data_IF_642392779262
#
_entry.id   IF_642392779262
#
_cell.length_a   1.000
_cell.length_b   1.000
_cell.length_c   1.000
_cell.angle_alpha   90.00
_cell.angle_beta   90.00
_cell.angle_gamma   90.00
#
_symmetry.space_group_name_H-M   'P 1'
#
loop_
_entity.id
_entity.type
_entity.pdbx_description
1 polymer ?
#
# COMPACT_ATOMS: atom_id res chain seq x y z
N UNK A 1 -15.30 -10.57 -1.88
CA UNK A 1 -14.64 -10.31 -2.70
C UNK A 1 -13.33 -9.40 -1.77
N UNK A 2 -12.27 -9.43 -2.17
CA UNK A 2 -11.07 -8.46 -1.55
C UNK A 2 -10.75 -8.09 -2.80
N UNK A 3 -10.67 -6.07 -2.47
CA UNK A 3 -10.60 -5.37 -3.79
C UNK A 3 -9.75 -4.69 -2.75
N UNK A 4 -9.31 -3.53 -3.32
CA UNK A 4 -8.82 -1.93 -3.38
C UNK A 4 -9.80 -0.64 -2.83
N UNK A 5 -9.97 -0.40 -1.58
CA UNK A 5 -11.48 0.51 -1.81
C UNK A 5 -10.87 1.99 -2.53
N UNK A 6 -9.59 2.48 -2.52
CA UNK A 6 -9.77 4.02 -3.38
C UNK A 6 -8.66 3.38 -4.28
N UNK A 7 -8.98 3.66 -5.54
CA UNK A 7 -8.54 3.83 -6.91
C UNK A 7 -8.37 4.69 -7.76
N UNK A 8 -7.26 5.28 -8.10
CA UNK A 8 -7.06 6.74 -9.28
C UNK A 8 -8.37 6.40 -10.08
N UNK A 9 -9.09 7.25 -10.73
CA UNK A 9 -10.00 7.41 -11.37
C UNK A 9 -10.04 7.63 -12.99
N UNK A 10 -8.84 8.86 -13.01
CA UNK A 10 -8.22 9.24 -13.49
C UNK A 10 -6.69 8.50 -14.46
N UNK A 11 -5.85 8.66 -15.85
CA UNK A 11 -4.89 7.93 -16.23
C UNK A 11 -3.92 8.95 -15.31
N UNK A 12 -3.70 10.41 -14.67
CA UNK A 12 -3.15 10.98 -14.44
C UNK A 12 -2.84 10.44 -13.07
N UNK A 13 -3.72 10.24 -12.04
CA UNK A 13 -3.63 9.29 -11.07
C UNK A 13 -3.38 8.28 -10.74
N UNK A 14 -3.60 7.42 -12.34
CA UNK A 14 -3.17 5.69 -12.09
C UNK A 14 -1.67 6.00 -12.52
N UNK A 15 -1.04 6.81 -13.05
CA UNK A 15 0.54 7.35 -13.02
C UNK A 15 1.18 7.94 -11.93
N UNK A 16 0.23 8.73 -11.27
CA UNK A 16 1.32 8.71 -10.04
C UNK A 16 1.12 7.56 -8.88
N UNK A 17 0.44 6.91 -8.63
CA UNK A 17 0.56 5.46 -8.36
C UNK A 17 1.73 4.45 -8.87
N UNK A 18 1.55 4.66 -9.87
CA UNK A 18 2.85 3.67 -10.92
C UNK A 18 4.05 4.38 -10.24
N UNK A 19 3.97 5.96 -10.40
CA UNK A 19 5.65 6.24 -9.93
C UNK A 19 5.58 6.04 -8.25
N UNK A 20 4.90 6.22 -7.72
CA UNK A 20 4.68 6.02 -6.26
C UNK A 20 5.48 4.57 -5.70
N UNK A 21 4.99 3.38 -6.76
CA UNK A 21 5.43 2.24 -6.38
C UNK A 21 6.37 1.76 -6.97
N UNK A 22 6.90 2.62 -7.85
CA UNK A 22 7.87 2.53 -8.53
C UNK A 22 9.28 3.19 -7.66
N UNK A 23 8.93 4.12 -7.32
CA UNK A 23 9.91 4.98 -6.58
C UNK A 23 10.18 4.44 -5.21
N UNK A 24 8.91 3.84 -4.58
CA UNK A 24 9.29 3.07 -3.32
C UNK A 24 9.98 1.45 -3.81
N UNK A 25 9.92 0.95 -4.66
CA UNK A 25 11.08 0.20 -4.66
C UNK A 25 12.20 0.24 -5.31
N UNK A 26 12.28 1.58 -5.89
CA UNK A 26 13.67 1.99 -6.44
C UNK A 26 14.57 2.42 -4.50
N UNK A 27 13.81 2.90 -4.24
CA UNK A 27 14.52 3.66 -2.41
C UNK A 27 14.20 2.80 -1.69
N UNK A 28 13.26 1.88 -1.28
CA UNK A 28 12.91 0.55 -0.13
C UNK A 28 13.92 1.10 0.83
N UNK A 29 15.47 0.60 0.68
CA UNK A 29 16.45 0.59 1.18
C UNK A 29 16.89 2.03 1.95
N UNK A 30 16.81 2.88 1.39
CA UNK A 30 17.27 4.12 1.59
C UNK A 30 17.65 4.27 3.02
N UNK A 31 18.50 4.77 3.85
CA UNK A 31 18.37 4.79 5.50
C UNK A 31 17.86 6.72 5.45
N UNK A 32 16.76 6.63 6.61
CA UNK A 32 16.52 8.24 7.18
C UNK A 32 17.40 8.45 7.78
N UNK A 33 17.07 9.90 7.79
CA UNK A 33 16.05 10.51 7.10
C UNK A 33 16.36 10.99 5.43
N UNK A 34 15.29 10.73 4.98
CA UNK A 34 15.54 10.46 3.66
C UNK A 34 13.91 11.13 2.97
N UNK A 35 14.13 11.58 1.64
CA UNK A 35 12.81 12.19 0.84
C UNK A 35 12.83 11.59 -0.64
N UNK A 36 12.52 11.52 -1.42
CA UNK A 36 12.29 11.12 -3.12
C UNK A 36 11.14 11.48 -3.51
N UNK A 37 11.36 12.42 -4.74
CA UNK A 37 10.46 13.00 -5.20
C UNK A 37 9.65 11.85 -6.66
N UNK A 38 8.61 11.19 -6.24
CA UNK A 38 7.96 10.33 -7.30
C UNK A 38 7.19 10.75 -8.04
N UNK A 39 6.69 12.03 -8.14
CA UNK A 39 5.69 12.42 -8.89
C UNK A 39 6.33 14.07 -8.79
N UNK A 40 6.16 14.20 -10.36
CA UNK A 40 6.30 16.12 -10.24
C UNK A 40 5.45 16.45 -12.01
N UNK A 41 4.05 16.96 -12.15
CA UNK A 41 3.61 16.60 -13.14
C UNK A 41 1.99 17.46 -13.29
N UNK A 42 1.78 18.22 -14.42
CA UNK A 42 0.40 18.55 -14.36
C UNK A 42 -0.66 16.86 -14.22
N UNK A 43 -1.91 17.70 -13.48
CA UNK A 43 -3.03 17.18 -13.08
C UNK A 43 -4.00 18.02 -13.31
N UNK A 44 -5.19 17.83 -13.88
CA UNK A 44 -6.04 18.65 -14.06
C UNK A 44 -6.07 19.86 -14.28
N UNK A 45 -5.07 20.35 -14.78
CA UNK A 45 -4.75 21.58 -15.35
C UNK A 45 -3.65 22.40 -13.76
N UNK A 46 -3.69 21.42 -12.86
CA UNK A 46 -2.53 22.08 -11.50
C UNK A 46 -1.35 21.03 -12.21
N UNK A 47 -0.15 22.05 -11.27
CA UNK A 47 1.32 20.88 -10.71
C UNK A 47 0.96 20.42 -9.83
N UNK A 48 0.93 19.05 -9.26
CA UNK A 48 1.33 18.34 -8.44
C UNK A 48 2.82 17.92 -8.29
N UNK A 49 3.15 17.77 -7.13
CA UNK A 49 4.15 17.00 -6.51
C UNK A 49 3.87 15.94 -5.50
N UNK A 50 4.59 14.97 -5.62
CA UNK A 50 4.13 13.87 -4.79
C UNK A 50 5.51 13.02 -4.21
N UNK A 51 5.73 13.07 -2.89
CA UNK A 51 7.34 12.69 -2.20
C UNK A 51 6.83 11.40 -1.41
N UNK A 52 7.88 10.69 -1.34
CA UNK A 52 7.94 9.81 -0.56
C UNK A 52 9.09 9.73 0.61
N UNK A 53 9.06 10.07 1.97
CA UNK A 53 9.24 10.71 3.10
C UNK A 53 9.27 9.94 4.21
N UNK A 54 10.50 9.34 4.64
CA UNK A 54 11.11 9.44 6.32
C UNK A 54 11.79 10.16 7.22
N UNK A 55 10.54 11.16 7.89
CA UNK A 55 11.83 11.86 8.63
C UNK A 55 12.48 11.70 10.06
N UNK A 56 12.26 10.66 10.26
CA UNK A 56 12.63 9.76 11.98
C UNK A 56 13.88 9.19 11.56
N UNK A 57 15.12 9.16 12.22
CA UNK A 57 16.14 8.39 11.88
C UNK A 57 16.29 7.28 12.63
N UNK A 58 17.08 6.12 11.66
CA UNK A 58 17.44 4.70 12.02
C UNK A 58 16.54 3.66 11.45
N UNK A 59 15.69 4.12 10.71
CA UNK A 59 15.01 3.55 9.52
C UNK A 59 15.35 3.34 8.19
N UNK A 60 14.70 2.71 7.00
CA UNK A 60 14.59 2.86 5.74
C UNK A 60 13.38 3.74 5.17
N UNK A 61 13.23 4.00 4.32
CA UNK A 61 12.21 4.28 3.84
C UNK A 61 10.87 4.35 3.67
N UNK A 62 10.90 2.44 3.40
CA UNK A 62 9.63 1.78 3.44
C UNK A 62 10.23 0.56 4.15
N UNK A 63 8.81 0.14 5.11
CA UNK A 63 8.98 -0.60 6.20
C UNK A 63 9.02 -2.29 5.60
N UNK A 64 9.65 -3.34 6.70
CA UNK A 64 9.46 -4.39 5.84
C UNK A 64 8.46 -5.22 5.61
N UNK A 65 7.41 -4.86 5.99
CA UNK A 65 5.78 -5.57 5.32
C UNK A 65 5.68 -4.47 4.22
N UNK A 66 6.41 -3.62 3.68
CA UNK A 66 5.83 -2.35 2.51
C UNK A 66 5.10 -3.44 1.57
N UNK A 67 5.95 -4.19 1.43
CA UNK A 67 5.76 -5.11 -0.17
C UNK A 67 4.95 -6.48 0.18
N UNK A 68 4.12 -6.79 1.27
CA UNK A 68 3.75 -7.93 1.56
C UNK A 68 2.67 -7.90 0.63
N UNK A 69 2.20 -9.30 0.12
CA UNK A 69 1.17 -9.78 -0.81
C UNK A 69 0.01 -10.06 0.02
N UNK A 70 -1.21 -9.81 -0.43
CA UNK A 70 -2.67 -10.41 0.73
C UNK A 70 -2.54 -11.99 -0.59
N UNK A 71 -3.00 -13.03 0.07
CA UNK A 71 -3.40 -14.64 -0.44
C UNK A 71 -4.62 -14.49 0.69
N UNK A 72 -5.37 -15.49 0.18
CA UNK A 72 -6.39 -16.05 0.51
C UNK A 72 -5.95 -18.03 0.84
N UNK A 73 -6.05 -18.51 1.84
CA UNK A 73 -5.64 -19.49 2.44
C UNK A 73 -6.79 -20.51 3.26
N UNK A 74 -6.58 -21.76 2.50
CA UNK A 74 -8.53 -22.49 3.38
C UNK A 74 -9.26 -21.07 4.28
N UNK A 75 -9.75 -20.13 3.49
CA UNK A 75 -10.61 -20.07 3.81
C UNK A 75 -10.38 -18.09 4.64
N UNK A 76 -8.78 -18.70 5.30
CA UNK A 76 -8.38 -16.83 5.85
C UNK A 76 -7.34 -16.11 4.48
N UNK A 77 -7.45 -15.38 5.29
CA UNK A 77 -6.89 -13.59 4.13
C UNK A 77 -5.19 -13.46 5.55
N UNK A 78 -4.31 -13.55 4.48
CA UNK A 78 -3.00 -13.66 4.79
C UNK A 78 -2.38 -12.54 3.99
N UNK A 79 -1.47 -11.88 4.65
CA UNK A 79 -0.34 -11.21 3.92
C UNK A 79 1.10 -12.27 3.97
N UNK A 80 1.91 -12.24 3.34
CA UNK A 80 3.38 -12.56 3.42
C UNK A 80 3.99 -11.98 2.64
N UNK A 81 5.25 -11.61 3.05
CA UNK A 81 6.61 -10.99 1.81
C UNK A 81 5.99 -11.97 0.97
N UNK A 82 6.71 -10.93 -0.06
CA UNK A 82 6.80 -12.19 -1.98
C UNK A 82 8.26 -12.64 -1.44
N UNK A 83 9.11 -12.52 -0.76
CA UNK A 83 10.86 -12.92 -0.94
C UNK A 83 11.24 -13.07 0.71
N UNK A 84 11.84 -13.91 0.71
CA UNK A 84 12.51 -13.92 2.53
C UNK A 84 11.67 -14.80 3.15
N UNK A 85 12.37 -15.42 4.43
CA UNK A 85 11.26 -16.30 5.74
C UNK A 85 10.84 -17.39 4.95
N UNK A 86 11.79 -17.81 3.94
CA UNK A 86 11.74 -19.54 3.21
C UNK A 86 11.25 -20.40 4.13
N UNK A 87 12.17 -20.76 5.49
CA UNK A 87 12.02 -21.42 6.53
C UNK A 87 10.66 -21.41 7.40
N UNK A 88 10.37 -20.42 6.97
CA UNK A 88 8.73 -20.37 8.06
C UNK A 88 7.67 -21.03 7.17
N UNK A 89 7.21 -22.22 7.53
CA UNK A 89 6.10 -23.39 7.24
C UNK A 89 4.47 -22.88 6.48
N UNK A 90 4.15 -21.74 7.33
CA UNK A 90 3.27 -20.64 7.11
C UNK A 90 2.99 -20.08 5.83
N UNK A 91 4.28 -19.25 5.53
CA UNK A 91 5.13 -18.45 4.97
C UNK A 91 4.54 -19.06 3.21
N UNK A 92 5.92 -20.49 3.44
CA UNK A 92 6.05 -21.70 2.21
C UNK A 92 4.43 -21.98 1.73
N UNK A 93 3.69 -22.41 2.43
CA UNK A 93 2.39 -23.01 2.47
C UNK A 93 1.40 -21.85 2.16
N UNK A 94 1.64 -20.35 2.10
CA UNK A 94 0.48 -19.30 1.31
C UNK A 94 1.69 -19.04 0.52
N UNK A 95 2.66 -19.02 -0.02
CA UNK A 95 3.08 -18.88 -1.43
C UNK A 95 2.77 -20.05 -2.29
N UNK A 96 2.73 -21.10 -1.74
CA UNK A 96 2.62 -22.10 -2.72
C UNK A 96 1.17 -22.83 -3.20
N UNK A 97 0.12 -22.56 -1.67
CA UNK A 97 -1.00 -23.53 -1.74
C UNK A 97 -1.89 -22.06 -2.12
N UNK A 98 -1.68 -20.97 -2.06
CA UNK A 98 -2.76 -19.79 -1.23
C UNK A 98 -3.47 -19.17 -2.65
N UNK A 99 -4.15 -18.72 -3.01
CA UNK A 99 -4.65 -17.83 -3.71
C UNK A 99 -4.27 -16.61 -3.86
N UNK A 100 -3.70 -16.31 -4.85
CA UNK A 100 -3.34 -14.70 -4.69
C UNK A 100 -4.52 -13.55 -5.29
N UNK A 101 -4.02 -12.64 -4.12
CA UNK A 101 -5.38 -11.64 -4.75
C UNK A 101 -4.85 -10.53 -5.24
N UNK A 102 -3.34 -10.48 -6.13
CA UNK A 102 -2.88 -9.30 -6.52
C UNK A 102 -2.72 -8.01 -5.90
N UNK A 103 -3.10 -8.03 -4.51
CA UNK A 103 -2.99 -7.19 -4.23
C UNK A 103 -1.70 -6.86 -3.32
N UNK A 104 -0.81 -6.23 -3.00
CA UNK A 104 0.02 -5.77 -2.16
C UNK A 104 0.23 -4.46 -1.26
N UNK A 105 0.85 -4.41 -0.33
CA UNK A 105 0.60 -3.03 0.59
C UNK A 105 0.83 -1.88 0.20
N UNK A 106 2.57 -2.00 -0.55
CA UNK A 106 2.38 -0.52 -1.33
C UNK A 106 1.37 -0.59 -2.83
N UNK A 107 1.32 -1.78 -3.38
CA UNK A 107 -0.01 -0.63 -4.90
C UNK A 107 -0.89 0.05 -4.41
N UNK A 108 -1.68 -0.97 -2.52
CA UNK A 108 -2.85 -0.40 -2.53
C UNK A 108 -2.55 1.11 -1.88
N UNK A 109 -1.47 1.23 -0.65
CA UNK A 109 -1.14 2.52 -0.53
C UNK A 109 -1.17 3.50 -2.02
N UNK A 110 -0.23 3.11 -2.64
CA UNK A 110 0.04 3.73 -4.00
C UNK A 110 -1.41 4.51 -4.78
N UNK A 111 -2.30 3.35 -5.08
CA UNK A 111 -3.33 3.52 -4.94
C UNK A 111 -3.97 4.57 -4.25
N UNK A 112 -4.18 4.50 -3.26
CA UNK A 112 -4.82 5.58 -2.26
C UNK A 112 -3.92 7.22 -2.94
N UNK A 113 -2.75 7.22 -2.37
CA UNK A 113 -1.67 8.33 -2.91
C UNK A 113 -2.31 8.87 -4.29
N UNK A 114 -2.48 8.37 -5.50
CA UNK A 114 -2.75 8.49 -6.50
C UNK A 114 -4.32 9.01 -6.46
N UNK A 115 -5.23 8.34 -5.63
CA UNK A 115 -6.32 9.08 -5.78
C UNK A 115 -6.29 10.07 -5.02
N UNK A 116 -5.93 10.58 -4.33
CA UNK A 116 -5.78 11.61 -3.18
C UNK A 116 -5.44 12.64 -3.90
N UNK A 117 -4.27 12.19 -5.10
CA UNK A 117 -3.24 13.48 -5.90
C UNK A 117 -4.51 14.19 -6.85
N UNK A 118 -5.55 13.35 -7.46
CA UNK A 118 -6.63 13.74 -8.17
C UNK A 118 -7.46 14.73 -7.38
N UNK A 119 -7.93 14.58 -6.17
CA UNK A 119 -8.44 15.08 -4.76
C UNK A 119 -8.01 16.73 -4.79
N UNK A 120 -6.76 16.57 -4.84
CA UNK A 120 -5.99 17.76 -4.62
C UNK A 120 -5.88 18.83 -5.31
N UNK A 121 -5.62 17.88 -6.52
CA UNK A 121 -5.72 18.96 -7.91
C UNK A 121 -6.99 19.00 -8.15
N UNK A 122 -8.25 18.90 -7.63
CA UNK A 122 -9.32 19.75 -7.63
C UNK A 122 -9.49 20.92 -6.98
N UNK A 123 -9.05 20.50 -5.33
CA UNK A 123 -9.61 21.53 -4.37
C UNK A 123 -8.93 22.23 -3.83
N UNK A 124 -7.11 21.95 -4.40
CA UNK A 124 -5.89 22.63 -3.93
C UNK A 124 -5.29 22.47 -2.57
N UNK A 125 -4.00 22.51 -2.36
CA UNK A 125 -3.53 22.65 -0.68
C UNK A 125 -2.35 21.30 -1.05
N UNK A 126 -2.30 20.55 0.35
CA UNK A 126 -0.94 19.54 0.92
C UNK A 126 -2.04 19.01 1.28
N UNK A 127 -1.20 17.26 1.54
CA UNK A 127 -2.11 16.06 2.27
C UNK A 127 -0.41 15.30 2.66
N UNK A 128 -0.47 15.18 3.66
CA UNK A 128 0.29 13.84 4.16
C UNK A 128 -0.28 12.42 4.49
N UNK A 129 0.05 11.20 3.90
CA UNK A 129 -0.61 10.65 3.69
C UNK A 129 0.35 9.11 4.59
N UNK A 130 0.10 9.02 5.77
CA UNK A 130 1.28 7.96 6.47
C UNK A 130 0.69 6.95 7.28
N UNK A 131 0.89 5.39 6.70
CA UNK A 131 0.85 4.21 7.15
C UNK A 131 1.63 3.95 8.29
N UNK A 132 2.02 3.99 9.48
CA UNK A 132 2.69 3.19 10.44
C UNK A 132 2.87 1.64 10.55
N UNK A 133 1.86 1.01 11.05
CA UNK A 133 1.46 -0.20 11.36
C UNK A 133 -0.03 -0.66 9.93
N UNK A 134 0.14 -2.08 9.87
CA UNK A 134 -0.95 -2.01 9.37
C UNK A 134 -1.34 -3.66 10.38
N UNK A 135 -2.58 -2.91 10.83
CA UNK A 135 -3.40 -3.98 12.08
C UNK A 135 -4.40 -4.76 11.08
N UNK A 136 -5.34 -3.93 10.60
CA UNK A 136 -6.37 -4.57 9.40
C UNK A 136 -6.22 -4.00 8.13
N UNK A 137 -7.15 -5.02 7.15
CA UNK A 137 -6.98 -4.29 5.57
C UNK A 137 -6.97 -2.66 5.21
N UNK A 138 -7.96 -2.19 6.21
CA UNK A 138 -8.59 -0.48 5.91
C UNK A 138 -6.95 0.19 6.31
N UNK A 139 -6.36 -0.21 7.14
CA UNK A 139 -5.45 0.68 7.13
C UNK A 139 -4.53 0.71 6.16
N UNK A 140 -4.31 -0.08 5.09
CA UNK A 140 -3.61 -0.12 4.09
C UNK A 140 -4.66 0.43 2.93
N UNK A 141 -5.28 0.43 2.73
CA UNK A 141 -6.46 0.68 1.60
C UNK A 141 -7.05 -0.81 0.73
N UNK A 142 -7.55 -1.54 1.78
CA UNK A 142 -7.60 -2.77 1.37
C UNK A 142 -9.30 -3.34 1.99
N UNK A 143 -10.61 -3.12 1.36
CA UNK A 143 -11.56 -4.09 1.54
C UNK A 143 -12.17 -5.28 1.70
N UNK A 144 -12.74 -6.05 2.35
CA UNK A 144 -13.45 -7.52 2.36
C UNK A 144 -14.85 -6.86 2.57
N UNK A 145 -15.23 -7.59 1.09
CA UNK A 145 -16.83 -7.07 1.47
C UNK A 145 -17.35 -7.94 2.34
N UNK A 146 -18.61 -7.45 2.62
CA UNK A 146 -19.30 -8.08 3.52
C UNK A 146 -19.72 -9.37 4.01
N UNK A 147 -20.46 -10.14 2.57
CA UNK A 147 -20.67 -11.93 2.33
C UNK A 147 -19.51 -12.44 2.83
N UNK A 148 -17.82 -11.88 2.41
CA UNK A 148 -16.41 -12.64 2.70
C UNK A 148 -16.42 -12.54 4.17
N UNK A 149 -16.39 -11.63 4.72
CA UNK A 149 -16.30 -10.80 5.90
C UNK A 149 -17.09 -11.96 7.12
N UNK A 150 -18.80 -11.85 6.85
CA UNK A 150 -19.69 -13.24 7.47
C UNK A 150 -19.30 -14.59 7.44
N UNK A 151 -18.50 -14.94 6.41
CA UNK A 151 -17.94 -16.37 5.96
C UNK A 151 -16.85 -16.65 6.90
N UNK A 152 -16.16 -15.54 6.79
CA UNK A 152 -14.55 -15.39 7.51
C UNK A 152 -14.67 -15.78 9.14
N UNK A 153 -16.01 -14.83 10.05
CA UNK A 153 -16.28 -14.93 11.12
C UNK A 153 -17.18 -16.32 11.41
N UNK A 154 -17.97 -16.88 10.51
CA UNK A 154 -18.71 -18.01 11.04
C UNK A 154 -17.93 -19.10 10.66
N UNK A 155 -17.17 -19.11 9.78
CA UNK A 155 -16.57 -20.48 9.39
C UNK A 155 -15.16 -20.69 10.19
N UNK A 156 -15.04 -19.73 11.68
CA UNK A 156 -13.50 -20.03 12.33
C UNK A 156 -12.83 -19.24 11.51
N UNK A 157 -12.61 -18.59 10.54
CA UNK A 157 -11.10 -18.21 9.70
C UNK A 157 -10.57 -16.98 10.12
N UNK A 158 -9.73 -16.42 9.51
CA UNK A 158 -8.72 -15.11 10.23
C UNK A 158 -8.46 -14.24 8.86
N UNK A 159 -8.50 -13.54 9.11
CA UNK A 159 -7.94 -11.90 8.80
C UNK A 159 -6.80 -11.51 8.90
N UNK A 160 -5.22 -11.79 8.71
CA UNK A 160 -3.91 -11.46 9.49
C UNK A 160 -3.16 -11.17 8.24
N UNK A 161 -3.77 -9.77 8.33
CA UNK A 161 -2.69 -8.70 7.38
C UNK A 161 -1.73 -7.82 8.10
N UNK A 162 -1.34 -8.40 9.18
CA UNK A 162 -0.45 -7.29 9.86
C UNK A 162 1.09 -7.01 9.76
N UNK A 163 1.49 -6.41 9.80
CA UNK A 163 2.78 -6.17 9.33
C UNK A 163 3.75 -4.48 9.90
N UNK A 164 4.61 -4.17 10.13
CA UNK A 164 5.39 -2.89 10.06
C UNK A 164 5.48 -2.11 8.56
N UNK A 165 4.79 -1.19 8.19
CA UNK A 165 4.77 -0.62 6.83
C UNK A 165 5.86 0.71 6.74
N UNK A 166 5.59 1.57 7.36
CA UNK A 166 6.56 2.86 7.65
C UNK A 166 6.24 3.25 6.77
N UNK A 167 5.67 4.27 5.81
CA UNK A 167 5.69 4.87 4.79
C UNK A 167 5.00 6.27 4.84
N UNK A 168 5.25 6.84 4.63
CA UNK A 168 4.45 8.34 4.75
C UNK A 168 4.72 8.96 3.08
N UNK A 169 3.39 9.73 2.43
CA UNK A 169 3.61 10.28 1.07
C UNK A 169 2.91 11.39 1.29
N UNK A 170 3.79 12.83 1.13
CA UNK A 170 3.18 14.36 0.85
C UNK A 170 2.78 14.14 -0.61
N UNK A 171 1.60 14.84 -0.73
CA UNK A 171 1.44 15.02 -1.58
C UNK A 171 1.28 16.87 -1.91
N UNK A 172 1.02 17.21 -2.88
CA UNK A 172 0.92 19.24 -2.65
C UNK A 172 0.71 19.49 -3.97
N UNK A 173 -0.35 20.26 -4.31
CA UNK A 173 -0.27 21.15 -5.49
C UNK A 173 0.51 22.62 -4.84
N UNK A 174 1.18 22.92 -6.19
CA UNK A 174 1.89 23.81 -6.40
C UNK A 174 1.26 25.08 -6.84
#
# INVERSE_FOLDING_TARGET
MIRVSQVPLTDAGRRIADAVLEAARRHADAPSPCEFVAFDGEVGGRRVRVRLVEPEPGRKLVGPAGFNEIYVLDGNVVAVPPTGWEENELVRRVREAGVRTGISFMRAFSDLVGRRAEILAETGGAEEIQVKNVKQPSDINVEIDEAARRFITSSGKRVDVRGPFFTTAVVEVL
#
